data_IF_173468593711
#
_entry.id   IF_173468593711
#
_cell.length_a   1.000
_cell.length_b   1.000
_cell.length_c   1.000
_cell.angle_alpha   90.00
_cell.angle_beta   90.00
_cell.angle_gamma   90.00
#
_symmetry.space_group_name_H-M   'P 1'
#
loop_
_entity.id
_entity.type
_entity.pdbx_description
1 polymer ?
#
# COMPACT_ATOMS: atom_id res chain seq x y z
N UNK A 1 -10.85 -30.19 -13.03
CA UNK A 1 -9.73 -30.32 -12.05
C UNK A 1 -9.58 -28.89 -11.78
N UNK A 2 -9.70 -29.04 -10.50
CA UNK A 2 -9.75 -27.79 -9.71
C UNK A 2 -7.98 -26.71 -9.61
N UNK A 3 -7.83 -26.30 -10.63
CA UNK A 3 -6.33 -25.62 -10.29
C UNK A 3 -6.24 -25.04 -8.83
N UNK A 4 -4.78 -25.41 -8.36
CA UNK A 4 -4.81 -24.82 -7.38
C UNK A 4 -4.45 -23.24 -7.08
N UNK A 5 -4.99 -22.44 -6.56
CA UNK A 5 -4.80 -21.14 -6.36
C UNK A 5 -3.13 -20.86 -6.04
N UNK A 6 -2.35 -20.08 -6.78
CA UNK A 6 -1.16 -19.13 -6.06
C UNK A 6 -1.01 -18.95 -4.84
N UNK A 7 -0.81 -18.95 -3.61
CA UNK A 7 -0.99 -17.98 -2.30
C UNK A 7 0.47 -16.81 -2.29
N UNK A 8 0.43 -16.16 -2.46
CA UNK A 8 1.51 -15.05 -2.63
C UNK A 8 1.64 -14.19 -1.22
N UNK A 9 2.41 -14.28 -0.34
CA UNK A 9 2.56 -13.68 1.15
C UNK A 9 3.40 -12.10 0.92
N UNK A 10 2.77 -11.05 1.41
CA UNK A 10 3.66 -9.92 1.58
C UNK A 10 4.05 -9.40 2.76
N UNK A 11 5.37 -9.04 2.86
CA UNK A 11 5.56 -8.93 3.69
C UNK A 11 6.24 -7.43 4.08
N UNK A 12 5.16 -6.46 4.67
CA UNK A 12 5.16 -5.15 5.20
C UNK A 12 6.21 -4.70 6.75
N UNK A 13 7.21 -5.78 7.07
CA UNK A 13 8.54 -5.61 8.31
C UNK A 13 9.80 -4.48 8.20
N UNK A 14 10.04 -4.28 6.92
CA UNK A 14 10.52 -3.31 6.25
C UNK A 14 10.28 -1.61 6.78
N UNK A 15 9.15 -1.74 7.69
CA UNK A 15 8.49 -0.57 8.18
C UNK A 15 8.05 0.42 7.38
N UNK A 16 7.49 0.94 8.14
CA UNK A 16 6.48 2.58 8.02
C UNK A 16 7.52 3.63 7.68
N UNK A 17 7.51 4.24 6.51
CA UNK A 17 8.11 5.67 5.91
C UNK A 17 7.02 6.71 5.81
N UNK A 18 7.33 7.38 6.89
CA UNK A 18 6.52 8.75 6.38
C UNK A 18 7.26 9.92 4.91
N UNK A 19 6.27 10.38 4.45
CA UNK A 19 6.78 11.11 3.37
C UNK A 19 7.77 11.99 3.76
N UNK A 20 8.35 12.55 4.55
CA UNK A 20 9.28 12.71 5.37
C UNK A 20 10.42 12.46 5.12
N UNK A 21 10.33 10.85 5.65
CA UNK A 21 11.91 10.46 5.54
C UNK A 21 11.44 8.61 4.49
N UNK A 22 10.46 9.04 3.30
CA UNK A 22 10.34 8.41 2.02
C UNK A 22 11.81 8.28 1.28
N UNK A 23 12.83 9.12 1.60
CA UNK A 23 14.11 9.07 0.79
C UNK A 23 15.02 7.43 1.74
N UNK A 24 14.78 6.87 2.39
CA UNK A 24 14.80 5.65 3.46
C UNK A 24 14.32 4.63 2.60
N UNK A 25 13.26 4.54 1.79
CA UNK A 25 12.89 3.68 1.23
C UNK A 25 13.64 2.38 0.12
N UNK A 26 13.82 1.37 0.64
CA UNK A 26 14.60 0.35 -0.02
C UNK A 26 14.66 0.35 -1.84
N UNK A 27 15.64 0.12 -2.26
CA UNK A 27 16.01 0.39 -4.05
C UNK A 27 15.58 -1.21 -4.36
N UNK A 28 14.14 -1.56 -4.07
CA UNK A 28 13.47 -2.85 -4.59
C UNK A 28 12.22 -2.84 -5.69
N UNK A 29 12.12 -3.76 -5.98
CA UNK A 29 10.74 -4.10 -7.09
C UNK A 29 9.73 -4.28 -6.05
N UNK A 30 8.24 -4.19 -6.21
CA UNK A 30 7.38 -4.83 -5.63
C UNK A 30 6.01 -3.91 -5.21
N UNK A 31 5.31 -3.71 -3.93
CA UNK A 31 4.31 -3.16 -3.49
C UNK A 31 4.25 -2.46 -2.65
N UNK A 32 3.72 -1.16 -2.53
CA UNK A 32 3.51 0.27 -1.67
C UNK A 32 1.96 0.81 -1.67
N UNK A 33 2.01 0.77 -0.20
CA UNK A 33 0.47 0.88 0.16
C UNK A 33 0.82 2.68 0.45
N UNK A 34 -0.10 3.29 0.23
CA UNK A 34 -0.48 5.20 1.27
C UNK A 34 -1.28 4.82 1.79
N UNK A 35 -1.10 5.53 3.55
CA UNK A 35 -1.88 5.61 4.63
C UNK A 35 -2.17 6.88 4.83
N UNK A 36 -3.05 7.52 5.06
CA UNK A 36 -3.20 8.56 6.32
C UNK A 36 -2.74 7.48 7.92
N UNK A 37 -2.36 8.53 8.93
CA UNK A 37 -1.53 7.86 9.94
C UNK A 37 -1.15 9.40 10.70
N UNK A 38 -1.20 8.86 12.19
CA UNK A 38 -0.19 9.91 12.94
C UNK A 38 0.98 9.10 13.84
N UNK A 39 1.80 9.73 13.95
CA UNK A 39 2.89 9.68 14.67
C UNK A 39 2.82 10.37 16.20
N UNK A 40 2.94 9.55 17.11
CA UNK A 40 3.01 9.33 18.83
C UNK A 40 3.84 9.96 19.51
N UNK A 41 5.26 9.70 19.48
CA UNK A 41 6.53 10.24 19.11
C UNK A 41 7.03 8.59 19.11
N UNK A 42 6.23 7.48 19.47
CA UNK A 42 6.84 6.21 19.21
C UNK A 42 6.81 5.49 18.52
N UNK A 43 5.05 5.56 18.31
CA UNK A 43 4.84 4.54 16.69
C UNK A 43 3.96 5.24 16.03
N UNK A 44 3.42 4.35 15.11
CA UNK A 44 2.81 5.24 13.69
C UNK A 44 1.56 4.25 13.93
N UNK A 45 0.03 5.17 14.17
CA UNK A 45 -1.06 4.68 13.78
C UNK A 45 -1.44 4.66 12.27
N UNK A 46 -1.56 3.93 11.42
CA UNK A 46 -2.41 4.09 10.10
C UNK A 46 -3.86 4.06 10.50
N UNK A 47 -4.43 5.17 9.50
CA UNK A 47 -5.85 5.32 10.16
C UNK A 47 -6.43 4.61 8.49
N UNK A 48 -6.14 5.24 7.41
CA UNK A 48 -6.85 5.39 5.99
C UNK A 48 -6.21 4.48 4.89
N UNK A 49 -6.21 3.57 4.08
CA UNK A 49 -5.79 3.46 3.03
C UNK A 49 -5.97 4.40 2.01
N UNK A 50 -4.98 5.00 1.45
CA UNK A 50 -5.49 5.76 0.06
C UNK A 50 -5.16 5.50 -1.16
N UNK A 51 -3.88 4.50 -1.17
CA UNK A 51 -3.51 4.02 -2.50
C UNK A 51 -2.88 2.98 -2.64
N UNK A 52 -2.55 2.29 -3.69
CA UNK A 52 -2.15 0.93 -3.75
C UNK A 52 -0.95 0.96 -4.98
N UNK A 53 0.36 1.13 -4.79
CA UNK A 53 0.59 1.27 -5.87
C UNK A 53 1.56 -0.52 -6.43
N UNK A 54 2.73 -0.07 -7.52
CA UNK A 54 3.58 -1.49 -7.47
C UNK A 54 4.91 -0.47 -8.21
N UNK A 55 5.76 -1.33 -8.18
CA UNK A 55 7.52 -1.24 -8.96
C UNK A 55 7.81 -2.22 -9.60
N UNK A 56 7.50 -2.88 -10.95
CA UNK A 56 7.67 -3.85 -11.57
C UNK A 56 8.89 -3.42 -12.50
N UNK A 57 8.86 -2.21 -13.50
CA UNK A 57 10.14 -1.81 -14.33
C UNK A 57 11.15 -0.93 -13.45
N UNK A 58 10.50 -0.39 -12.28
CA UNK A 58 11.24 0.65 -11.45
C UNK A 58 11.56 0.07 -9.88
N UNK A 59 11.99 1.14 -8.92
CA UNK A 59 11.71 0.56 -7.64
C UNK A 59 10.99 1.22 -7.28
N UNK A 60 10.97 0.62 -6.16
CA UNK A 60 9.36 1.25 -4.74
C UNK A 60 9.55 2.77 -4.56
N UNK A 61 11.42 2.95 -4.01
CA UNK A 61 11.69 4.29 -3.92
C UNK A 61 11.61 5.14 -5.05
N UNK A 62 11.67 5.19 -6.30
CA UNK A 62 11.49 5.94 -6.92
C UNK A 62 9.75 6.42 -7.76
N UNK A 63 9.22 5.03 -7.56
CA UNK A 63 7.70 5.12 -7.90
C UNK A 63 7.15 5.96 -6.49
N UNK A 64 7.45 6.17 -5.37
CA UNK A 64 6.82 6.53 -4.26
C UNK A 64 7.35 8.03 -4.72
N UNK A 65 8.66 8.61 -4.93
CA UNK A 65 9.11 10.29 -4.91
C UNK A 65 8.21 10.79 -6.31
N UNK A 66 8.31 9.93 -7.54
CA UNK A 66 7.37 10.15 -8.44
C UNK A 66 6.16 10.69 -8.28
N UNK A 67 5.45 9.74 -7.27
CA UNK A 67 4.07 10.05 -7.34
C UNK A 67 3.57 11.05 -6.11
N UNK A 68 5.00 11.18 -5.48
CA UNK A 68 4.56 12.76 -4.05
C UNK A 68 4.82 13.88 -5.01
N UNK A 69 4.87 13.89 -6.19
CA UNK A 69 5.78 15.40 -6.52
C UNK A 69 4.19 16.60 -6.76
N UNK A 70 2.98 15.23 -7.28
CA UNK A 70 1.88 16.05 -7.80
C UNK A 70 0.65 15.71 -7.19
N UNK A 71 0.69 14.29 -6.42
CA UNK A 71 -0.71 13.60 -5.83
C UNK A 71 -0.89 14.06 -4.32
N UNK A 72 0.32 14.04 -3.97
CA UNK A 72 0.24 13.91 -2.39
C UNK A 72 0.05 14.89 -1.81
N UNK A 73 0.05 16.67 -2.00
CA UNK A 73 -1.00 17.60 -1.68
C UNK A 73 -2.30 17.59 -1.79
N UNK A 74 -2.67 17.02 -3.11
CA UNK A 74 -4.18 16.82 -3.11
C UNK A 74 -4.60 15.71 -2.05
N UNK A 75 -3.51 14.93 -2.05
CA UNK A 75 -4.64 13.71 -0.84
C UNK A 75 -4.10 14.49 0.19
N UNK A 76 -3.43 14.81 0.73
CA UNK A 76 -2.91 15.25 2.40
C UNK A 76 -4.37 16.54 2.23
N UNK A 77 -4.52 16.89 1.51
CA UNK A 77 -5.83 18.08 1.59
C UNK A 77 -7.07 17.77 1.73
N UNK A 78 -7.66 16.43 1.05
CA UNK A 78 -8.64 15.77 0.79
C UNK A 78 -8.85 14.89 2.11
N UNK A 79 -7.96 14.18 2.51
CA UNK A 79 -7.89 12.87 3.74
C UNK A 79 -7.08 12.89 5.03
N UNK A 80 -6.13 13.81 4.99
CA UNK A 80 -5.74 13.81 6.20
C UNK A 80 -6.36 14.94 7.62
N UNK A 81 -6.47 14.36 8.32
CA UNK A 81 -6.90 15.19 9.28
C UNK A 81 -5.94 15.71 9.72
N UNK A 82 -6.54 17.08 11.07
CA UNK A 82 -5.23 17.73 11.09
C UNK A 82 -3.94 17.03 12.77
N UNK A 83 -3.04 17.20 11.88
CA UNK A 83 -2.01 16.23 12.77
C UNK A 83 -1.82 14.59 12.16
N UNK A 84 -2.33 14.56 11.13
CA UNK A 84 -1.72 13.07 10.67
C UNK A 84 -1.45 13.99 9.18
N UNK A 85 -0.13 12.79 8.88
CA UNK A 85 0.34 12.47 7.46
C UNK A 85 0.26 11.37 6.60
N UNK A 86 1.16 10.93 5.71
CA UNK A 86 1.12 10.29 4.51
C UNK A 86 2.06 9.50 4.94
N UNK A 87 2.08 7.72 5.41
CA UNK A 87 3.02 6.86 5.44
C UNK A 87 2.93 6.23 4.29
N UNK A 88 4.32 5.42 4.06
CA UNK A 88 4.35 4.06 3.03
C UNK A 88 4.75 2.75 3.67
N UNK A 89 3.46 2.04 3.61
CA UNK A 89 4.20 0.57 3.73
C UNK A 89 4.89 0.05 2.07
N UNK A 90 6.10 -0.94 2.60
CA UNK A 90 6.73 -1.83 1.19
C UNK A 90 6.70 -3.01 1.10
N UNK A 91 6.41 -3.73 0.43
CA UNK A 91 6.15 -5.28 0.50
C UNK A 91 7.32 -5.48 -0.88
N UNK A 92 8.59 -5.62 -0.76
CA UNK A 92 9.49 -6.63 -1.99
C UNK A 92 8.91 -7.48 -2.45
N UNK A 93 8.81 -7.85 -3.79
CA UNK A 93 8.26 -8.67 -4.96
C UNK A 93 8.91 -8.50 -6.11
N UNK A 94 9.31 -10.11 -6.38
CA UNK A 94 10.01 -10.41 -8.00
C UNK A 94 9.12 -10.58 -8.34
N UNK A 95 7.60 -11.28 -8.71
CA UNK A 95 7.17 -11.91 -9.33
C UNK A 95 5.23 -11.33 -9.18
N UNK A 96 4.44 -11.07 -10.21
CA UNK A 96 3.25 -11.77 -9.80
C UNK A 96 2.83 -10.32 -9.31
N UNK A 97 3.68 -8.88 -9.96
CA UNK A 97 3.66 -7.71 -9.21
C UNK A 97 2.60 -7.25 -9.68
N UNK A 98 2.10 -6.75 -10.66
CA UNK A 98 1.03 -6.84 -11.45
C UNK A 98 -0.19 -6.79 -11.11
N UNK A 99 -0.39 -8.68 -11.19
CA UNK A 99 -1.87 -9.08 -10.69
C UNK A 99 -2.16 -9.19 -9.04
N UNK A 100 -1.00 -8.53 -8.54
CA UNK A 100 -0.85 -8.72 -6.81
C UNK A 100 -1.85 -7.33 -6.51
N UNK A 101 -1.03 -5.94 -7.42
CA UNK A 101 -1.92 -4.80 -7.36
C UNK A 101 -3.12 -4.80 -8.07
N UNK A 102 -3.60 -5.55 -9.12
CA UNK A 102 -4.75 -5.10 -9.10
C UNK A 102 -5.84 -5.73 -8.26
N UNK A 103 -5.67 -7.29 -7.87
CA UNK A 103 -6.54 -7.94 -6.89
C UNK A 103 -6.27 -7.03 -5.74
N UNK A 104 -4.74 -6.69 -5.06
CA UNK A 104 -5.29 -5.61 -4.14
C UNK A 104 -6.35 -4.34 -4.15
N UNK A 105 -6.09 -3.49 -5.21
CA UNK A 105 -6.64 -2.93 -6.09
C UNK A 105 -8.44 -3.18 -6.01
N UNK A 106 -8.78 -4.39 -6.25
CA UNK A 106 -10.08 -4.86 -6.70
C UNK A 106 -10.84 -4.83 -5.43
N UNK A 107 -9.96 -5.50 -4.46
CA UNK A 107 -10.31 -6.10 -2.82
C UNK A 107 -10.31 -4.72 -1.86
N UNK A 108 -9.44 -3.80 -1.98
CA UNK A 108 -9.36 -2.58 -1.15
C UNK A 108 -10.23 -1.79 -1.60
N UNK A 109 -10.37 -1.16 -2.87
CA UNK A 109 -10.87 -0.31 -3.57
C UNK A 109 -10.28 0.88 -2.53
N UNK A 110 -9.11 1.62 -2.65
CA UNK A 110 -8.81 2.80 -2.29
C UNK A 110 -9.12 4.19 -3.02
N UNK A 111 -9.50 5.03 -2.36
CA UNK A 111 -9.86 5.92 -3.12
C UNK A 111 -9.46 7.46 -4.29
N UNK A 112 -8.10 6.67 -3.91
CA UNK A 112 -6.92 7.56 -4.46
C UNK A 112 -6.48 6.43 -6.18
N UNK A 113 -6.56 5.48 -5.91
CA UNK A 113 -6.31 4.03 -7.28
C UNK A 113 -8.05 4.35 -8.29
N UNK A 114 -7.97 5.35 -9.39
CA UNK A 114 -8.57 4.95 -10.21
C UNK A 114 -8.76 4.14 -11.41
N UNK A 115 -7.49 3.02 -11.59
CA UNK A 115 -7.80 1.81 -12.20
C UNK A 115 -7.66 0.79 -11.65
N UNK A 116 -8.05 -0.31 -12.08
CA UNK A 116 -8.38 -1.73 -11.78
C UNK A 116 -9.23 -1.73 -10.84
N UNK A 117 -10.03 -1.05 -10.37
CA UNK A 117 -11.25 -0.67 -9.05
C UNK A 117 -12.23 -1.86 -9.04
N UNK A 118 -12.65 -2.17 -10.64
CA UNK A 118 -13.58 -3.22 -11.38
C UNK A 118 -13.02 -4.10 -11.85
N UNK A 119 -11.58 -3.99 -12.14
CA UNK A 119 -11.36 -5.40 -12.88
C UNK A 119 -11.05 -6.62 -12.91
N UNK A 120 -11.98 -7.32 -11.68
CA UNK A 120 -12.35 -8.66 -11.40
C UNK A 120 -13.75 -8.60 -10.95
N UNK A 121 -14.82 -7.71 -11.65
CA UNK A 121 -16.19 -7.46 -11.76
C UNK A 121 -16.76 -9.01 -12.32
N UNK A 122 -17.27 -10.20 -11.23
CA UNK A 122 -18.16 -11.36 -12.04
C UNK A 122 -17.00 -12.29 -12.03
N UNK A 123 -15.94 -12.34 -11.63
CA UNK A 123 -14.29 -13.01 -11.72
C UNK A 123 -13.82 -13.17 -10.37
N UNK A 124 -13.15 -14.20 -9.61
CA UNK A 124 -12.50 -14.05 -8.45
C UNK A 124 -11.31 -13.73 -8.60
N UNK A 125 -10.49 -12.80 -8.24
CA UNK A 125 -9.06 -12.21 -8.34
C UNK A 125 -7.85 -13.42 -7.69
N UNK A 126 -7.13 -13.94 -8.85
CA UNK A 126 -6.09 -14.69 -8.28
C UNK A 126 -4.81 -14.12 -8.57
N UNK A 127 -3.55 -13.93 -7.91
CA UNK A 127 -3.56 -14.92 -6.68
C UNK A 127 -4.37 -14.47 -5.62
N UNK A 128 -4.38 -15.84 -4.26
CA UNK A 128 -4.57 -15.61 -2.89
C UNK A 128 -3.50 -14.79 -2.09
N UNK A 129 -4.28 -13.88 -1.63
CA UNK A 129 -3.16 -12.66 -0.90
C UNK A 129 -3.15 -12.82 0.52
N UNK A 130 -1.97 -12.90 0.69
CA UNK A 130 -1.81 -12.91 2.42
C UNK A 130 -0.78 -11.99 2.90
N UNK A 131 -0.85 -11.15 4.13
CA UNK A 131 -0.12 -10.23 4.72
C UNK A 131 0.32 -10.28 6.17
N UNK A 132 1.58 -10.18 6.53
CA UNK A 132 1.80 -9.99 7.90
C UNK A 132 1.58 -9.25 9.08
N UNK A 133 0.84 -7.70 8.22
CA UNK A 133 0.52 -7.18 8.55
C UNK A 133 -1.21 -7.24 8.71
N UNK A 134 -2.25 -6.94 9.42
CA UNK A 134 -3.41 -6.87 9.27
C UNK A 134 -3.94 -5.93 7.89
N UNK A 135 -4.15 -6.04 7.13
CA UNK A 135 -4.88 -4.66 6.50
C UNK A 135 -6.43 -4.34 6.69
N UNK A 136 -7.14 -4.64 7.58
CA UNK A 136 -8.46 -5.39 7.54
C UNK A 136 -8.91 -4.19 7.84
N UNK A 137 -10.06 -3.81 6.84
CA UNK A 137 -11.55 -3.88 7.12
C UNK A 137 -11.77 -3.39 5.78
N UNK A 138 -13.34 -3.31 5.12
CA UNK A 138 -13.75 -3.15 4.36
C UNK A 138 -13.89 -1.56 4.84
N UNK A 139 -13.75 -0.95 5.90
CA UNK A 139 -13.33 0.66 5.80
C UNK A 139 -11.98 1.29 5.98
N UNK A 140 -11.16 -0.05 5.80
CA UNK A 140 -9.73 0.40 5.77
C UNK A 140 -8.76 1.12 6.94
N UNK A 141 -9.09 0.18 8.06
CA UNK A 141 -8.46 0.82 9.78
C UNK A 141 -7.37 -0.40 9.93
N UNK A 142 -6.22 0.29 9.72
CA UNK A 142 -5.08 -0.68 9.81
C UNK A 142 -4.51 -0.27 11.53
N UNK A 143 -5.60 -1.59 12.33
CA UNK A 143 -4.92 -1.34 13.55
C UNK A 143 -3.42 -1.07 13.99
N UNK A 144 -2.57 -1.53 13.79
CA UNK A 144 -1.46 -1.79 14.06
C UNK A 144 -0.26 -0.88 14.58
N UNK A 145 0.01 -0.26 15.17
CA UNK A 145 1.34 0.56 15.94
C UNK A 145 2.51 -0.15 15.41
N UNK A 146 2.70 0.47 14.05
CA UNK A 146 4.32 0.21 13.54
C UNK A 146 5.09 1.14 14.38
N UNK A 147 6.44 0.58 13.86
CA UNK A 147 7.68 1.83 14.61
C UNK A 147 8.17 2.36 13.38
N UNK A 148 8.16 3.92 13.21
CA UNK A 148 8.31 4.98 12.21
C UNK A 148 10.41 4.32 11.63
N UNK A 149 10.64 4.48 10.46
CA UNK A 149 12.19 4.12 10.29
C UNK A 149 12.48 5.22 9.44
#
# INVERSE_FOLDING_TARGET
MTQKRKTIHLDFEKGVYQDLTKNLIPFEHGIYLAYTGNFNGKNVSLNKLLYIGMADDTTIAKRVHNHTIDDHTDWKLRYCKKGEDIYYLVAPLEDDIRNVEANMIFRYKPPCNTNDIDKYNGKLPAPNITTNTLLEDIDGHVTDMLRLM
#
